data_IF_632769166698
#
_entry.id   IF_632769166698
#
_cell.length_a   1.000
_cell.length_b   1.000
_cell.length_c   1.000
_cell.angle_alpha   90.00
_cell.angle_beta   90.00
_cell.angle_gamma   90.00
#
_symmetry.space_group_name_H-M   'P 1'
#
loop_
_entity.id
_entity.type
_entity.pdbx_description
1 polymer ?
#
# COMPACT_ATOMS: atom_id res chain seq x y z
N UNK A 1 -7.94 -20.29 -10.19
CA UNK A 1 -6.81 -21.18 -9.53
C UNK A 1 -6.31 -20.07 -8.39
N UNK A 2 -5.76 -21.28 -7.06
CA UNK A 2 -5.41 -20.19 -5.57
C UNK A 2 -4.15 -20.70 -5.68
N UNK A 3 -3.36 -19.38 -5.98
CA UNK A 3 -2.02 -18.83 -6.14
C UNK A 3 -1.13 -19.91 -4.75
N UNK A 4 -1.93 -20.32 -3.45
CA UNK A 4 -0.83 -21.20 -2.59
C UNK A 4 -0.92 -22.03 -2.26
N UNK A 5 -2.19 -22.55 -3.31
CA UNK A 5 -2.79 -24.28 -3.08
C UNK A 5 -1.93 -25.13 -2.52
N UNK A 6 -0.97 -25.17 -3.46
CA UNK A 6 0.26 -25.92 -3.85
C UNK A 6 1.24 -26.34 -2.72
N UNK A 7 1.08 -25.20 -1.87
CA UNK A 7 2.24 -24.74 -0.31
C UNK A 7 1.18 -25.80 0.88
N UNK A 8 0.49 -26.60 1.13
CA UNK A 8 -0.72 -26.75 1.15
C UNK A 8 -0.77 -28.50 1.09
N UNK A 9 -0.35 -29.48 2.30
CA UNK A 9 -0.91 -30.61 1.75
C UNK A 9 -1.96 -31.78 2.35
N UNK A 10 -2.57 -31.84 2.29
CA UNK A 10 -4.42 -33.09 2.76
C UNK A 10 -3.96 -33.98 3.43
N UNK A 11 -3.45 -34.06 4.71
CA UNK A 11 -3.16 -34.83 6.09
C UNK A 11 -4.09 -35.40 6.26
N UNK A 12 -4.53 -37.00 6.27
CA UNK A 12 -5.26 -37.11 7.45
C UNK A 12 -4.92 -37.71 8.60
N UNK A 13 -5.27 -36.63 9.54
CA UNK A 13 -5.38 -36.70 11.39
C UNK A 13 -7.06 -37.50 11.61
N UNK A 14 -6.01 -38.41 12.85
CA UNK A 14 -7.96 -38.85 13.94
C UNK A 14 -7.90 -37.92 14.44
N UNK A 15 -9.64 -37.39 14.79
CA UNK A 15 -9.68 -36.38 16.11
C UNK A 15 -9.99 -37.14 17.48
N UNK A 16 -10.66 -37.06 18.51
CA UNK A 16 -10.04 -37.19 19.66
C UNK A 16 -11.11 -38.20 19.65
N UNK A 17 -12.16 -38.47 18.67
CA UNK A 17 -13.10 -39.32 18.77
C UNK A 17 -13.14 -40.71 17.75
N UNK A 18 -11.68 -40.63 17.20
CA UNK A 18 -11.05 -41.59 16.56
C UNK A 18 -11.65 -41.52 14.71
N UNK A 19 -12.35 -40.56 14.62
CA UNK A 19 -12.81 -40.30 13.34
C UNK A 19 -12.09 -39.66 12.55
N UNK A 20 -11.37 -40.06 10.94
CA UNK A 20 -10.39 -39.29 10.00
C UNK A 20 -10.84 -38.45 9.85
N UNK A 21 -9.96 -37.21 9.72
CA UNK A 21 -10.38 -35.86 9.18
C UNK A 21 -9.59 -35.44 7.83
N UNK A 22 -9.82 -35.06 6.96
CA UNK A 22 -8.48 -34.65 6.24
C UNK A 22 -8.61 -32.79 6.14
N UNK A 23 -6.90 -32.57 6.73
CA UNK A 23 -6.88 -31.47 7.23
C UNK A 23 -5.81 -30.29 6.63
N UNK A 24 -5.94 -29.83 6.01
CA UNK A 24 -4.50 -28.82 5.19
C UNK A 24 -3.63 -28.28 6.27
N UNK A 25 -2.38 -29.28 5.85
CA UNK A 25 -1.05 -28.65 6.44
C UNK A 25 -0.60 -27.87 5.42
N UNK A 26 0.29 -26.86 6.01
CA UNK A 26 1.38 -25.79 5.22
C UNK A 26 2.94 -26.46 5.06
N UNK A 27 3.25 -27.05 3.88
CA UNK A 27 4.46 -27.14 3.78
C UNK A 27 5.19 -26.01 2.85
N UNK A 28 5.12 -25.34 2.71
CA UNK A 28 5.74 -24.65 2.07
C UNK A 28 6.51 -23.35 2.96
N UNK A 29 7.24 -22.50 2.47
CA UNK A 29 8.56 -21.81 3.04
C UNK A 29 7.90 -20.95 4.19
N UNK A 30 8.79 -20.75 5.13
CA UNK A 30 8.73 -19.87 6.30
C UNK A 30 9.25 -18.85 6.34
N UNK A 31 9.26 -17.31 6.39
CA UNK A 31 9.77 -16.56 6.53
C UNK A 31 9.91 -15.57 7.70
N UNK A 32 10.90 -15.01 8.18
CA UNK A 32 11.02 -14.41 9.07
C UNK A 32 11.11 -12.79 8.65
N UNK A 33 10.43 -12.15 9.67
CA UNK A 33 11.02 -10.40 9.52
C UNK A 33 12.32 -9.89 10.20
N UNK A 34 13.09 -8.90 9.86
CA UNK A 34 13.97 -8.82 10.78
C UNK A 34 13.42 -7.34 11.71
N UNK A 35 11.97 -7.42 12.55
CA UNK A 35 11.23 -6.76 13.40
C UNK A 35 11.33 -7.57 14.29
N UNK A 36 11.38 -7.00 15.65
CA UNK A 36 10.83 -7.26 16.80
C UNK A 36 9.27 -6.98 16.90
N UNK A 37 8.32 -7.62 17.29
CA UNK A 37 6.61 -7.10 17.49
C UNK A 37 6.81 -5.79 18.13
N UNK A 38 7.82 -5.34 18.75
CA UNK A 38 7.31 -3.67 19.06
C UNK A 38 7.72 -2.67 17.79
N UNK A 39 8.41 -3.29 17.33
CA UNK A 39 8.82 -2.76 16.11
C UNK A 39 7.33 -2.62 14.85
N UNK A 40 7.47 -3.98 14.62
CA UNK A 40 6.27 -4.82 14.08
C UNK A 40 4.88 -3.83 14.30
N UNK A 41 4.49 -3.48 15.39
CA UNK A 41 3.58 -2.82 15.88
C UNK A 41 3.78 -1.39 15.47
N UNK A 42 4.74 -0.88 16.09
CA UNK A 42 5.31 0.99 15.30
C UNK A 42 5.16 1.00 14.00
N UNK A 43 5.36 0.10 13.24
CA UNK A 43 5.97 -0.07 12.24
C UNK A 43 4.30 0.14 11.26
N UNK A 44 3.57 -0.77 11.73
CA UNK A 44 2.25 -0.45 11.37
C UNK A 44 1.13 0.71 11.75
N UNK A 45 1.48 0.55 13.06
CA UNK A 45 1.27 2.18 13.16
C UNK A 45 1.73 3.39 12.64
N UNK A 46 2.55 3.51 12.61
CA UNK A 46 3.08 4.88 11.32
C UNK A 46 2.44 4.49 10.37
N UNK A 47 2.34 3.47 9.72
CA UNK A 47 2.23 2.83 8.12
C UNK A 47 0.74 3.68 8.03
N UNK A 48 -0.40 3.27 9.21
CA UNK A 48 -1.63 3.70 9.54
C UNK A 48 -2.06 5.24 9.06
N UNK A 49 -1.04 5.60 10.28
CA UNK A 49 -1.02 7.23 10.05
C UNK A 49 -0.82 7.86 9.12
N UNK A 50 0.78 7.29 8.37
CA UNK A 50 1.04 7.87 6.63
C UNK A 50 0.02 7.86 6.11
N UNK A 51 -0.67 6.81 6.14
CA UNK A 51 -1.85 6.43 5.10
C UNK A 51 -3.05 7.00 5.18
N UNK A 52 -3.53 7.63 6.69
CA UNK A 52 -4.36 8.48 6.96
C UNK A 52 -4.34 9.86 6.54
N UNK A 53 -3.33 10.19 6.30
CA UNK A 53 -2.38 11.54 6.31
C UNK A 53 -2.47 11.64 4.79
N UNK A 54 -1.90 10.66 3.46
CA UNK A 54 -2.31 10.60 2.71
C UNK A 54 -3.38 10.61 1.70
N UNK A 55 -4.34 9.82 2.56
CA UNK A 55 -6.05 9.98 2.30
C UNK A 55 -6.47 11.25 2.20
N UNK A 56 -6.51 12.00 3.66
CA UNK A 56 -7.04 13.39 3.87
C UNK A 56 -6.24 14.15 2.87
N UNK A 57 -5.11 13.91 2.58
CA UNK A 57 -4.61 15.18 1.33
C UNK A 57 -5.19 14.78 -0.19
N UNK A 58 -5.30 13.60 0.03
CA UNK A 58 -5.63 13.67 -2.10
C UNK A 58 -7.22 13.69 -1.74
N UNK A 59 -7.76 13.21 -0.77
CA UNK A 59 -9.08 13.37 -0.83
C UNK A 59 -9.72 15.13 -1.02
N UNK A 60 -8.90 15.99 -0.06
CA UNK A 60 -9.15 16.93 0.27
C UNK A 60 -8.76 17.68 -0.81
N UNK A 61 -7.99 17.27 -1.59
CA UNK A 61 -7.57 17.50 -3.85
C UNK A 61 -8.35 17.63 -4.41
N UNK A 62 -9.71 16.30 -4.38
CA UNK A 62 -10.45 16.45 -5.09
C UNK A 62 -11.89 17.12 -4.64
N UNK A 63 -11.63 17.62 -3.53
CA UNK A 63 -13.31 18.89 -3.47
C UNK A 63 -12.23 19.73 -3.49
N UNK A 64 -11.58 20.71 -4.33
CA UNK A 64 -11.03 21.93 -5.00
C UNK A 64 -12.06 21.52 -6.18
N UNK A 65 -12.28 22.63 -6.43
CA UNK A 65 -12.93 22.95 -8.04
C UNK A 65 -11.82 23.21 -8.56
N UNK A 66 -10.75 22.84 -9.06
CA UNK A 66 -9.91 23.43 -10.03
C UNK A 66 -10.17 23.02 -11.42
N UNK A 67 -9.49 23.88 -12.84
CA UNK A 67 -9.91 23.47 -13.57
C UNK A 67 -9.09 22.41 -14.27
N UNK A 68 -7.61 22.20 -13.61
CA UNK A 68 -6.57 21.94 -14.45
C UNK A 68 -7.63 20.03 -13.81
N UNK A 69 -8.71 19.86 -13.23
CA UNK A 69 -9.27 18.47 -12.69
C UNK A 69 -9.95 17.73 -14.40
N UNK A 70 -10.01 19.00 -14.96
CA UNK A 70 -11.26 18.69 -15.77
C UNK A 70 -10.12 17.84 -16.89
N UNK A 71 -9.24 17.91 -16.94
CA UNK A 71 -7.98 17.43 -18.03
C UNK A 71 -7.88 16.16 -17.57
N UNK A 72 -8.36 14.69 -18.84
CA UNK A 72 -7.94 13.77 -18.43
C UNK A 72 -6.61 12.97 -17.67
N UNK A 73 -5.56 13.76 -18.49
CA UNK A 73 -4.79 13.24 -18.25
C UNK A 73 -3.93 14.00 -16.48
N UNK A 74 -4.66 14.68 -15.63
CA UNK A 74 -4.89 15.14 -14.39
C UNK A 74 -5.44 14.32 -13.52
N UNK A 75 -6.95 14.17 -14.49
CA UNK A 75 -7.87 13.17 -13.46
C UNK A 75 -7.60 11.80 -13.83
N UNK A 76 -7.45 11.22 -14.58
CA UNK A 76 -7.19 10.01 -14.79
C UNK A 76 -5.94 9.34 -13.77
N UNK A 77 -4.67 10.10 -13.41
CA UNK A 77 -3.89 9.54 -12.32
C UNK A 77 -4.57 9.59 -11.32
N UNK A 78 -5.17 10.81 -10.85
CA UNK A 78 -5.78 10.66 -9.68
C UNK A 78 -7.23 9.57 -8.78
N UNK A 79 -7.85 9.80 -10.01
CA UNK A 79 -8.72 8.67 -10.47
C UNK A 79 -8.16 7.24 -9.95
N UNK A 80 -6.92 6.71 -10.18
CA UNK A 80 -6.27 5.58 -10.38
C UNK A 80 -5.44 5.16 -8.67
N UNK A 81 -4.99 6.57 -8.30
CA UNK A 81 -4.50 6.72 -6.80
C UNK A 81 -5.29 5.88 -6.22
N UNK A 82 -6.65 5.99 -5.92
CA UNK A 82 -7.71 5.31 -4.93
C UNK A 82 -7.43 3.96 -5.00
N UNK A 83 -7.38 3.16 -6.32
CA UNK A 83 -7.05 2.06 -6.31
C UNK A 83 -5.69 1.55 -5.63
N UNK A 84 -4.80 2.47 -6.21
CA UNK A 84 -3.62 2.25 -5.38
C UNK A 84 -3.43 2.20 -3.98
N UNK A 85 -4.17 3.34 -3.19
CA UNK A 85 -4.50 3.73 -1.90
C UNK A 85 -5.27 2.32 -1.25
N UNK A 86 -5.98 1.62 -1.70
CA UNK A 86 -7.09 0.74 -1.56
C UNK A 86 -5.98 -0.90 -0.96
N UNK A 87 -4.91 -1.10 -1.61
CA UNK A 87 -4.06 -2.13 -1.95
C UNK A 87 -2.97 -2.00 -1.31
N UNK A 88 -2.52 -0.45 -1.18
CA UNK A 88 -1.89 -0.36 0.05
C UNK A 88 -2.59 0.03 1.93
N UNK A 89 -3.56 0.13 1.74
CA UNK A 89 -4.47 0.25 3.21
C UNK A 89 -4.51 -1.51 3.21
N UNK A 90 -5.26 -2.41 2.47
CA UNK A 90 -4.98 -4.14 2.48
C UNK A 90 -3.94 -4.86 3.12
N UNK A 91 -2.87 -4.16 2.34
CA UNK A 91 -1.40 -4.33 2.77
C UNK A 91 -0.91 -3.86 4.04
N UNK A 92 -1.09 -2.61 4.68
CA UNK A 92 -0.97 -2.60 5.98
C UNK A 92 -1.81 -3.15 7.05
N UNK A 93 -3.11 -2.89 6.57
CA UNK A 93 -3.81 -3.69 7.68
C UNK A 93 -3.75 -5.54 8.21
N UNK A 94 -2.51 -5.99 6.76
CA UNK A 94 -2.59 -7.60 6.88
C UNK A 94 -1.14 -7.29 7.99
N UNK A 95 -0.19 -6.69 8.05
CA UNK A 95 0.74 -6.67 8.56
C UNK A 95 0.64 -7.16 10.09
N UNK A 96 1.88 -8.53 10.41
CA UNK A 96 1.35 -8.94 11.50
C UNK A 96 2.04 -8.27 12.92
N UNK A 97 1.08 -8.20 13.88
CA UNK A 97 1.78 -7.62 15.34
C UNK A 97 2.74 -8.51 15.98
N UNK A 98 2.78 -9.83 15.81
CA UNK A 98 3.39 -10.89 16.69
C UNK A 98 4.61 -11.43 15.92
N UNK A 99 5.96 -11.53 16.33
CA UNK A 99 6.94 -11.58 15.78
C UNK A 99 6.77 -13.58 15.66
N UNK A 100 6.48 -14.20 14.39
CA UNK A 100 6.27 -15.30 14.68
C UNK A 100 6.73 -15.97 12.59
N UNK A 101 7.22 -16.97 12.60
CA UNK A 101 7.32 -17.51 11.09
C UNK A 101 5.80 -17.26 10.24
N UNK A 102 6.57 -16.50 9.24
CA UNK A 102 4.96 -16.48 8.36
C UNK A 102 5.15 -16.83 7.24
N UNK A 103 4.19 -17.55 6.84
CA UNK A 103 3.69 -18.16 5.59
C UNK A 103 3.92 -17.58 4.19
N UNK A 104 4.19 -17.72 3.49
CA UNK A 104 4.30 -17.08 2.40
C UNK A 104 2.80 -16.04 1.85
N UNK A 105 1.98 -16.43 1.94
CA UNK A 105 0.43 -15.92 2.03
C UNK A 105 1.13 -14.45 2.98
N UNK A 106 1.10 -14.56 3.98
CA UNK A 106 1.18 -13.80 4.94
C UNK A 106 1.90 -12.85 4.60
N UNK A 107 3.57 -13.21 3.51
CA UNK A 107 4.23 -11.70 3.49
C UNK A 107 3.83 -11.35 1.80
N UNK A 108 3.29 -11.89 1.20
CA UNK A 108 2.42 -11.22 0.04
C UNK A 108 1.91 -10.71 -0.05
N UNK A 109 0.77 -11.22 1.09
CA UNK A 109 -0.38 -10.19 1.25
C UNK A 109 -0.59 -9.30 1.93
N UNK A 110 0.45 -8.74 2.73
CA UNK A 110 0.95 -7.95 3.87
C UNK A 110 2.14 -6.68 3.30
N UNK A 111 3.35 -7.45 3.72
CA UNK A 111 4.88 -6.08 3.15
C UNK A 111 5.10 -6.16 1.73
N UNK A 112 5.04 -7.32 0.74
CA UNK A 112 5.11 -7.33 -0.48
C UNK A 112 3.91 -6.47 -1.50
N UNK A 113 2.64 -6.68 -1.02
CA UNK A 113 1.66 -5.69 -1.41
C UNK A 113 1.94 -4.41 -1.44
N UNK A 114 2.33 -4.04 -0.14
CA UNK A 114 2.19 -2.46 1.00
C UNK A 114 3.60 -1.69 -0.06
N UNK A 115 4.56 -2.83 -0.37
CA UNK A 115 6.13 -2.29 -1.21
C UNK A 115 5.35 -1.71 -2.81
N UNK A 116 4.65 -2.74 -3.50
CA UNK A 116 4.05 -2.93 -4.65
C UNK A 116 3.01 -1.37 -4.98
N UNK A 117 2.44 -1.45 -3.66
CA UNK A 117 1.61 -0.10 -4.06
C UNK A 117 1.71 0.82 -3.95
N UNK A 118 2.70 1.00 -2.48
CA UNK A 118 3.44 2.25 -2.50
C UNK A 118 4.36 2.96 -3.72
N UNK A 119 4.81 2.08 -4.14
CA UNK A 119 5.84 2.51 -5.62
C UNK A 119 5.10 2.86 -6.64
N UNK A 120 3.66 2.07 -6.59
CA UNK A 120 2.92 2.20 -8.07
C UNK A 120 1.65 3.90 -8.00
N UNK A 121 1.31 4.31 -6.18
CA UNK A 121 0.81 5.14 -6.11
C UNK A 121 1.80 6.40 -6.20
N UNK A 122 3.43 6.47 -5.49
CA UNK A 122 4.12 7.22 -5.89
C UNK A 122 4.21 7.80 -7.20
N UNK A 123 4.12 6.82 -8.53
CA UNK A 123 4.17 6.82 -9.48
C UNK A 123 3.06 7.78 -10.43
N UNK A 124 1.67 7.87 -9.90
CA UNK A 124 0.55 8.06 -9.74
C UNK A 124 0.28 9.55 -9.54
N UNK A 125 0.99 9.99 -7.83
CA UNK A 125 0.82 11.32 -8.08
C UNK A 125 2.28 12.55 -8.37
N UNK A 126 3.15 11.59 -8.82
CA UNK A 126 4.04 12.36 -9.54
C UNK A 126 3.70 12.77 -10.80
N UNK A 127 3.14 11.27 -11.65
CA UNK A 127 2.33 11.83 -12.79
C UNK A 127 1.34 13.34 -13.16
N UNK A 128 0.39 13.16 -11.66
CA UNK A 128 -0.44 14.02 -11.40
C UNK A 128 0.48 15.36 -10.97
N UNK A 129 0.99 15.69 -10.09
CA UNK A 129 1.69 16.71 -10.07
C UNK A 129 2.51 17.26 -11.11
N UNK A 130 3.14 16.19 -12.09
CA UNK A 130 3.68 16.87 -13.05
C UNK A 130 2.71 17.29 -14.57
N UNK A 131 1.70 16.67 -14.20
CA UNK A 131 0.35 16.83 -15.20
C UNK A 131 0.26 18.42 -14.50
N UNK A 132 -0.34 19.01 -13.54
CA UNK A 132 -0.78 20.18 -13.09
C UNK A 132 0.36 20.91 -13.13
N UNK A 133 1.94 20.90 -12.91
CA UNK A 133 2.39 21.95 -13.49
C UNK A 133 2.79 22.13 -15.03
N UNK A 134 2.61 20.99 -15.77
CA UNK A 134 2.64 21.04 -17.12
C UNK A 134 1.30 22.12 -17.50
N UNK A 135 0.58 22.00 -16.65
CA UNK A 135 -1.13 22.34 -16.94
C UNK A 135 -1.35 23.79 -16.66
N UNK A 136 -0.13 24.52 -15.42
CA UNK A 136 -0.10 25.18 -15.40
C UNK A 136 0.73 26.72 -16.12
N UNK A 137 2.24 26.24 -16.37
CA UNK A 137 2.66 26.44 -17.29
C UNK A 137 2.02 26.99 -18.67
N UNK A 138 1.40 26.21 -19.17
CA UNK A 138 1.00 26.39 -20.77
C UNK A 138 -0.23 26.79 -21.07
N UNK A 139 -1.72 27.06 -19.73
CA UNK A 139 -2.32 27.35 -19.73
C UNK A 139 -2.74 28.91 -19.36
N UNK A 140 -3.19 30.05 -19.57
CA UNK A 140 -3.29 31.18 -19.30
C UNK A 140 -4.32 31.22 -18.49
N UNK A 141 -4.77 31.23 -16.70
CA UNK A 141 -5.52 30.92 -16.11
C UNK A 141 -5.47 31.88 -15.27
N UNK A 142 -5.86 33.30 -15.43
CA UNK A 142 -6.41 34.89 -14.99
C UNK A 142 -6.92 34.06 -13.33
N UNK A 143 -8.51 33.46 -13.39
CA UNK A 143 -9.20 33.76 -12.39
C UNK A 143 -9.14 32.12 -12.28
N UNK A 144 -9.00 32.03 -10.52
CA UNK A 144 -9.21 30.61 -9.72
C UNK A 144 -7.45 30.22 -9.79
N UNK A 145 -6.47 30.91 -10.07
CA UNK A 145 -4.68 30.22 -9.90
C UNK A 145 -5.16 29.98 -8.74
N UNK A 146 -5.40 30.77 -7.61
CA UNK A 146 -4.95 29.95 -6.12
C UNK A 146 -5.72 28.73 -5.92
N UNK A 147 -6.94 28.31 -6.73
CA UNK A 147 -7.12 26.82 -6.05
C UNK A 147 -5.64 25.90 -7.33
N UNK A 148 -5.70 25.63 -8.53
CA UNK A 148 -4.80 25.13 -9.23
C UNK A 148 -3.19 24.98 -7.97
N UNK A 149 -3.06 25.70 -7.78
CA UNK A 149 -1.71 25.67 -6.60
C UNK A 149 -2.11 25.06 -5.70
N UNK A 150 -3.07 25.32 -4.73
CA UNK A 150 -4.29 24.51 -3.61
C UNK A 150 -3.87 23.15 -3.96
N UNK A 151 -4.36 22.58 -5.32
CA UNK A 151 -4.33 21.08 -5.32
C UNK A 151 -3.03 20.69 -5.59
N UNK A 152 -2.33 21.50 -6.30
CA UNK A 152 -0.82 20.97 -6.56
C UNK A 152 -0.26 20.83 -5.62
N UNK A 153 -0.27 21.82 -4.19
CA UNK A 153 0.25 21.57 -3.01
C UNK A 153 -0.40 20.36 -2.71
N UNK A 154 -1.23 20.01 -2.47
CA UNK A 154 -2.16 18.72 -2.14
C UNK A 154 -1.43 17.44 -2.26
N UNK A 155 -1.46 17.46 -3.67
CA UNK A 155 -0.65 16.21 -4.75
C UNK A 155 0.44 16.46 -3.81
N UNK A 156 1.73 17.27 -3.82
CA UNK A 156 2.88 17.47 -3.79
C UNK A 156 2.97 16.76 -2.24
N UNK A 157 2.24 17.52 -1.49
CA UNK A 157 2.45 16.89 0.42
C UNK A 157 2.12 15.67 -0.06
N UNK A 158 0.73 14.93 -0.98
CA UNK A 158 0.73 13.29 -0.83
C UNK A 158 1.94 12.33 -1.39
N UNK A 159 2.72 13.11 -2.39
CA UNK A 159 3.76 12.46 -2.74
C UNK A 159 4.48 12.30 -2.45
N UNK A 160 5.07 13.15 -0.96
CA UNK A 160 6.09 13.64 -0.24
C UNK A 160 6.06 12.19 1.02
N UNK A 161 4.21 12.54 1.25
CA UNK A 161 3.81 11.70 2.22
C UNK A 161 4.12 10.12 2.09
N UNK A 162 4.02 9.73 0.76
CA UNK A 162 4.33 7.94 0.17
C UNK A 162 5.67 7.65 -0.46
N UNK A 163 5.61 9.15 -0.64
CA UNK A 163 7.93 8.82 -0.24
C UNK A 163 8.33 8.14 0.67
N UNK A 164 7.71 9.00 2.22
CA UNK A 164 8.07 8.91 3.27
C UNK A 164 8.04 7.59 3.74
N UNK A 165 6.61 6.83 3.42
CA UNK A 165 6.33 5.83 3.40
C UNK A 165 7.16 4.81 2.85
N UNK A 166 7.56 5.15 1.64
CA UNK A 166 8.58 3.69 0.98
C UNK A 166 9.57 4.04 1.86
N UNK A 167 10.08 4.88 2.14
CA UNK A 167 11.38 4.91 3.16
C UNK A 167 11.65 4.46 4.45
N UNK A 168 10.16 4.44 5.01
CA UNK A 168 10.29 3.55 6.41
C UNK A 168 10.06 2.33 6.15
N UNK A 169 9.89 1.67 4.90
CA UNK A 169 9.65 0.35 4.42
C UNK A 169 11.16 -0.22 3.88
N UNK A 170 12.14 0.60 3.60
CA UNK A 170 13.71 -0.05 3.10
C UNK A 170 14.33 -0.96 4.19
N UNK A 171 13.85 -0.55 5.65
CA UNK A 171 15.08 -1.38 6.32
C UNK A 171 14.22 -2.70 6.63
N UNK A 172 13.40 -2.97 6.28
CA UNK A 172 12.27 -4.48 6.28
C UNK A 172 13.02 -5.30 5.73
N UNK A 173 13.73 -6.23 6.11
CA UNK A 173 13.88 -7.59 5.28
C UNK A 173 13.39 -8.43 5.81
N UNK A 174 12.38 -9.36 4.76
CA UNK A 174 11.49 -10.69 4.96
C UNK A 174 13.26 -11.46 4.18
N UNK A 175 13.39 -12.45 4.89
CA UNK A 175 14.20 -13.70 4.80
C UNK A 175 13.32 -14.92 5.13
N UNK A 176 13.94 -16.09 4.16
CA UNK A 176 13.52 -17.33 4.41
C UNK A 176 14.13 -17.82 5.27
N UNK A 177 13.45 -18.56 6.37
CA UNK A 177 13.89 -19.09 7.70
C UNK A 177 15.03 -20.33 7.28
N UNK A 178 15.95 -20.53 8.02
CA UNK A 178 16.57 -21.54 7.64
C UNK A 178 15.74 -23.12 8.32
N UNK A 179 16.07 -24.10 7.52
CA UNK A 179 15.53 -25.42 7.95
C UNK A 179 15.87 -26.25 9.51
#
# INVERSE_FOLDING_TARGET
>A
MRKYKDDYEMVRTKDESGRETLKPVYRGDYFEVSLDEKGLRKFKSNSLLLLAVILVLHSTAGFINNQGMYQFYISLPYVFSFLALFYLGWGILRIPKEQRLHRREDVDLSFKRMKTASNFLLILFSIGVMAEIAFLLFTSLRERRVLEYLYLSLEALSAIAIFILIRVQKPIRVQTSPD
#
